data_IF_973201444248
#
_entry.id   IF_973201444248
#
_cell.length_a   1.000
_cell.length_b   1.000
_cell.length_c   1.000
_cell.angle_alpha   90.00
_cell.angle_beta   90.00
_cell.angle_gamma   90.00
#
_symmetry.space_group_name_H-M   'P 1'
#
loop_
_entity.id
_entity.type
_entity.pdbx_description
1 polymer ?
#
# COMPACT_ATOMS: atom_id res chain seq x y z
N UNK A 1 9.88 -10.22 10.35
CA UNK A 1 10.56 -9.27 9.56
C UNK A 1 9.66 -8.05 9.89
N UNK A 2 10.98 -7.19 9.29
CA UNK A 2 10.43 -5.52 9.81
C UNK A 2 9.42 -5.04 8.10
N UNK A 3 8.71 -4.85 9.01
CA UNK A 3 7.51 -3.96 7.57
C UNK A 3 7.33 -2.67 7.82
N UNK A 4 7.83 -2.28 6.48
CA UNK A 4 7.09 -0.69 6.32
C UNK A 4 6.19 -0.22 5.52
N UNK A 5 4.93 0.21 6.12
CA UNK A 5 3.86 0.76 5.48
C UNK A 5 3.49 2.03 5.16
N UNK A 6 3.39 1.84 3.74
CA UNK A 6 3.60 3.66 3.33
C UNK A 6 1.84 3.62 3.28
N UNK A 7 1.76 4.60 3.77
CA UNK A 7 0.26 5.16 3.71
C UNK A 7 -0.27 5.93 2.89
N UNK A 8 -1.11 6.12 1.95
CA UNK A 8 -0.87 7.15 0.86
C UNK A 8 -3.01 7.39 0.85
N UNK A 9 -3.13 8.27 1.95
CA UNK A 9 -4.62 8.78 2.31
C UNK A 9 -4.97 10.40 2.54
N UNK A 10 -5.23 11.22 1.34
CA UNK A 10 -5.46 12.25 1.10
C UNK A 10 -5.93 12.91 2.61
N UNK A 11 -6.85 12.58 3.00
CA UNK A 11 -7.48 12.84 4.07
C UNK A 11 -7.83 11.78 5.05
N UNK A 12 -6.66 11.14 5.79
CA UNK A 12 -6.63 10.37 6.79
C UNK A 12 -7.73 10.10 8.16
N UNK A 13 -7.88 11.72 8.66
CA UNK A 13 -8.95 11.79 9.62
C UNK A 13 -10.19 11.90 9.28
N UNK A 14 -10.66 11.74 8.81
CA UNK A 14 -11.82 11.76 7.53
C UNK A 14 -12.11 9.93 7.54
N UNK A 15 -10.63 8.94 7.22
CA UNK A 15 -10.53 8.09 6.66
C UNK A 15 -11.47 7.26 7.74
N UNK A 16 -12.65 6.12 8.14
CA UNK A 16 -13.10 5.41 8.90
C UNK A 16 -12.02 4.05 8.85
N UNK A 17 -11.74 3.41 7.72
CA UNK A 17 -10.87 2.06 7.09
C UNK A 17 -9.08 2.51 7.26
N UNK A 18 -8.66 2.53 6.72
CA UNK A 18 -7.45 3.18 6.75
C UNK A 18 -6.85 3.36 7.82
N UNK A 19 -7.53 4.47 8.62
CA UNK A 19 -7.77 4.58 10.43
C UNK A 19 -7.51 3.82 10.86
N UNK A 20 -8.60 2.92 11.02
CA UNK A 20 -8.43 1.93 11.49
C UNK A 20 -7.32 0.99 11.72
N UNK A 21 -7.07 0.55 10.09
CA UNK A 21 -6.00 -0.27 9.96
C UNK A 21 -4.84 0.11 10.53
N UNK A 22 -4.36 1.44 10.19
CA UNK A 22 -3.32 1.53 10.77
C UNK A 22 -3.29 2.06 12.41
N UNK A 23 -4.49 2.26 13.37
CA UNK A 23 -4.02 1.75 14.54
C UNK A 23 -3.91 0.83 15.13
N UNK A 24 -4.69 -0.03 15.03
CA UNK A 24 -4.09 -1.72 14.97
C UNK A 24 -2.79 -2.00 14.36
N UNK A 25 -1.92 -1.17 13.63
CA UNK A 25 -0.80 -1.87 13.29
C UNK A 25 0.59 -0.85 14.18
N UNK A 26 0.12 0.13 14.27
CA UNK A 26 1.54 1.02 14.98
C UNK A 26 1.72 0.69 16.31
N UNK A 27 1.30 -0.24 17.28
CA UNK A 27 1.40 -0.92 18.07
C UNK A 27 2.45 -1.46 17.96
N UNK A 28 2.64 -2.13 16.91
CA UNK A 28 3.85 -3.26 16.46
C UNK A 28 4.74 -3.38 16.64
N UNK A 29 5.73 -3.88 17.29
CA UNK A 29 7.51 -3.50 17.07
C UNK A 29 8.32 -3.62 15.78
N UNK A 30 7.37 -4.61 14.79
CA UNK A 30 8.16 -4.94 13.58
C UNK A 30 7.04 -4.06 12.69
N UNK A 31 6.82 -3.27 12.77
CA UNK A 31 5.57 -2.77 11.65
C UNK A 31 6.37 -0.80 12.10
N UNK A 32 6.75 -0.32 10.81
CA UNK A 32 6.81 1.12 10.75
C UNK A 32 5.76 1.54 9.78
N UNK A 33 4.98 3.04 10.46
CA UNK A 33 3.79 3.42 9.18
C UNK A 33 4.59 4.26 8.81
N UNK A 34 4.73 5.12 7.43
CA UNK A 34 5.11 6.02 7.09
C UNK A 34 3.62 7.18 6.00
N UNK A 35 3.15 7.80 6.72
CA UNK A 35 2.43 8.53 6.54
C UNK A 35 2.30 9.56 5.02
N UNK A 36 2.38 9.46 4.30
CA UNK A 36 3.20 10.07 3.09
C UNK A 36 2.43 11.45 2.75
N UNK A 37 1.56 11.86 3.37
CA UNK A 37 0.63 12.60 2.64
C UNK A 37 0.97 13.88 4.33
N UNK A 38 1.00 13.26 5.13
CA UNK A 38 1.23 14.03 6.19
C UNK A 38 2.79 14.41 6.20
N UNK A 39 3.72 13.32 6.26
CA UNK A 39 4.88 13.95 5.91
C UNK A 39 5.26 14.74 4.73
N UNK A 40 4.94 14.92 4.01
CA UNK A 40 4.91 15.67 2.58
C UNK A 40 3.89 16.22 1.61
N UNK A 41 3.21 17.57 2.79
CA UNK A 41 2.07 17.96 2.57
C UNK A 41 1.90 18.66 0.99
N UNK A 42 3.41 19.40 1.46
CA UNK A 42 3.46 20.47 -0.04
C UNK A 42 3.93 18.94 -1.33
N UNK A 43 4.26 17.89 -1.42
CA UNK A 43 4.17 16.84 -2.34
C UNK A 43 6.01 16.80 -2.85
N UNK A 44 6.98 17.53 -1.58
CA UNK A 44 8.50 17.38 -1.43
C UNK A 44 9.28 16.41 -1.10
N UNK A 45 9.04 15.00 -1.54
CA UNK A 45 9.51 13.81 -1.19
C UNK A 45 10.78 14.06 -0.64
N UNK A 46 11.46 13.66 1.08
CA UNK A 46 12.89 13.58 1.00
C UNK A 46 13.28 11.95 0.92
N UNK A 47 14.04 11.74 -0.80
CA UNK A 47 14.01 10.53 -1.46
C UNK A 47 15.11 10.29 -0.53
N UNK A 48 16.35 10.55 -0.07
CA UNK A 48 16.98 9.76 0.32
C UNK A 48 16.38 9.30 1.72
N UNK A 49 15.68 10.07 2.60
CA UNK A 49 15.24 9.82 4.05
C UNK A 49 14.31 8.61 3.64
N UNK A 50 13.58 8.61 2.35
CA UNK A 50 12.59 7.58 2.06
C UNK A 50 12.93 6.08 1.83
N UNK A 51 14.72 6.20 0.59
CA UNK A 51 15.56 4.99 0.54
C UNK A 51 15.97 4.41 1.74
N UNK A 52 16.38 4.91 2.89
CA UNK A 52 16.65 4.67 4.08
C UNK A 52 15.42 3.79 4.57
N UNK A 53 14.50 4.09 4.87
CA UNK A 53 13.22 3.76 5.39
C UNK A 53 12.97 1.91 4.31
N UNK A 54 13.07 2.00 3.18
CA UNK A 54 13.09 1.12 2.44
C UNK A 54 14.01 0.17 2.80
N UNK A 55 15.54 0.45 2.74
CA UNK A 55 16.48 -0.52 3.13
C UNK A 55 16.12 -1.16 4.24
N UNK A 56 15.95 -0.49 5.32
CA UNK A 56 15.95 -0.70 6.67
C UNK A 56 14.63 -1.71 6.87
N UNK A 57 13.69 -2.06 5.98
CA UNK A 57 12.54 -3.52 5.96
C UNK A 57 12.74 -4.29 5.02
N UNK A 58 12.24 -5.18 5.30
CA UNK A 58 12.17 -6.63 4.32
C UNK A 58 10.78 -6.81 4.25
N UNK A 59 9.77 -6.13 4.07
CA UNK A 59 8.24 -5.92 3.68
C UNK A 59 7.80 -4.28 3.52
N UNK A 60 7.76 -4.40 1.66
CA UNK A 60 6.88 -2.66 2.14
C UNK A 60 5.69 -2.84 1.50
N UNK A 61 4.66 -2.42 1.87
CA UNK A 61 3.14 -2.79 1.83
C UNK A 61 2.59 -1.28 1.44
N UNK A 62 2.14 -0.93 0.67
CA UNK A 62 1.14 0.19 0.15
C UNK A 62 0.00 0.39 0.82
N UNK A 63 -0.74 0.88 1.79
CA UNK A 63 -1.98 1.11 1.80
C UNK A 63 -2.37 2.41 2.02
N UNK A 64 -3.83 2.22 0.68
CA UNK A 64 -4.49 3.69 0.12
C UNK A 64 -6.05 3.04 -0.45
N UNK A 65 -6.71 4.25 -0.04
CA UNK A 65 -7.97 3.55 -0.67
C UNK A 65 -8.25 3.75 -2.10
N UNK A 66 -8.70 2.68 -2.97
CA UNK A 66 -8.99 3.06 -4.29
C UNK A 66 -9.51 3.77 -5.36
N UNK A 67 -8.76 5.22 -5.50
CA UNK A 67 -8.76 6.07 -6.52
C UNK A 67 -9.01 6.07 -7.99
N UNK A 68 -9.84 6.27 -8.54
CA UNK A 68 -10.55 5.67 -9.64
C UNK A 68 -9.14 5.06 -10.44
N UNK A 69 -9.74 3.39 -9.79
CA UNK A 69 -9.12 2.25 -9.93
C UNK A 69 -7.26 1.91 -9.71
N UNK A 70 -6.84 3.47 -8.88
CA UNK A 70 -5.28 3.43 -8.73
C UNK A 70 -5.46 4.13 -7.06
N UNK A 71 -4.01 4.50 -6.63
CA UNK A 71 -3.82 4.69 -5.73
C UNK A 71 -4.02 6.31 -5.76
N UNK A 72 -4.02 7.03 -4.54
CA UNK A 72 -3.80 8.61 -4.78
C UNK A 72 -2.16 9.13 -5.41
N UNK A 73 -2.52 9.97 -5.51
CA UNK A 73 -1.09 10.82 -6.87
C UNK A 73 -0.04 10.45 -6.38
N UNK A 74 0.13 11.05 -4.70
CA UNK A 74 1.34 11.36 -4.30
C UNK A 74 2.16 9.83 -3.92
N UNK A 75 1.59 8.89 -3.95
CA UNK A 75 2.10 7.42 -3.77
C UNK A 75 2.66 7.56 -5.51
N UNK A 76 1.97 7.31 -6.27
CA UNK A 76 2.33 7.65 -7.45
C UNK A 76 4.03 8.17 -8.17
N UNK A 77 3.85 9.41 -7.35
CA UNK A 77 4.98 10.49 -7.09
C UNK A 77 6.43 9.75 -6.14
N UNK A 78 5.64 9.18 -5.13
CA UNK A 78 6.81 8.78 -4.19
C UNK A 78 7.91 7.79 -4.66
N UNK A 79 6.54 6.52 -5.93
CA UNK A 79 7.89 5.81 -6.55
C UNK A 79 8.60 6.25 -7.41
N UNK A 80 8.02 7.10 -7.97
CA UNK A 80 9.05 7.50 -9.42
C UNK A 80 10.24 8.30 -8.63
N UNK A 81 9.90 8.73 -7.43
CA UNK A 81 10.99 9.83 -6.87
C UNK A 81 12.03 8.68 -6.19
N UNK A 82 11.32 8.17 -5.37
CA UNK A 82 12.26 6.90 -4.71
C UNK A 82 12.85 5.66 -5.14
N UNK A 83 11.70 4.52 -5.95
CA UNK A 83 12.05 3.86 -6.76
C UNK A 83 13.16 3.91 -7.82
N UNK A 84 14.27 5.22 -7.58
CA UNK A 84 15.39 5.62 -8.74
C UNK A 84 16.07 4.76 -9.15
N UNK A 85 16.87 4.90 -10.62
CA UNK A 85 17.61 4.17 -11.19
C UNK A 85 19.04 4.53 -10.02
N UNK A 86 19.62 2.95 -10.45
CA UNK A 86 20.88 2.90 -9.03
C UNK A 86 20.34 3.04 -8.06
N UNK A 87 18.73 2.69 -7.32
CA UNK A 87 18.35 2.30 -6.25
C UNK A 87 17.60 0.77 -6.42
N UNK A 88 16.64 0.82 -7.29
CA UNK A 88 15.71 -0.10 -7.24
C UNK A 88 15.67 -0.65 -8.71
N UNK A 89 16.98 -0.63 -9.51
CA UNK A 89 17.03 -1.15 -11.16
C UNK A 89 18.09 -0.56 -11.34
N UNK A 90 18.68 -0.80 -12.38
CA UNK A 90 19.94 -0.54 -13.33
C UNK A 90 21.47 -0.82 -11.98
N UNK A 91 22.40 -0.59 -12.73
CA UNK A 91 24.07 -0.89 -12.11
C UNK A 91 23.58 -0.84 -10.63
N UNK A 92 23.73 -1.92 -9.52
CA UNK A 92 24.26 -1.69 -8.26
C UNK A 92 22.46 -1.11 -7.44
N UNK A 93 21.54 -1.36 -8.55
CA UNK A 93 19.94 -0.76 -8.34
C UNK A 93 19.57 -1.91 -7.15
N UNK A 94 19.53 -3.01 -6.48
CA UNK A 94 19.24 -4.05 -5.90
C UNK A 94 18.43 -3.93 -4.88
N UNK A 95 18.25 -2.61 -3.95
CA UNK A 95 17.85 -2.32 -2.69
C UNK A 95 16.22 -2.81 -2.55
N UNK A 96 15.31 -3.41 -3.07
CA UNK A 96 14.16 -3.88 -3.26
C UNK A 96 14.27 -5.20 -3.90
N UNK A 97 15.77 -5.88 -3.83
CA UNK A 97 15.19 -7.54 -4.42
C UNK A 97 15.09 -7.97 -3.12
N UNK A 98 13.87 -9.36 -3.69
CA UNK A 98 13.64 -10.56 -2.48
C UNK A 98 12.74 -9.58 -1.33
N UNK A 99 12.68 -8.45 -1.34
CA UNK A 99 11.63 -7.81 -0.63
C UNK A 99 10.31 -8.46 -0.61
N UNK A 100 9.29 -8.54 0.31
CA UNK A 100 7.84 -8.87 0.28
C UNK A 100 7.68 -7.31 -0.38
N UNK A 101 6.50 -7.44 -1.20
CA UNK A 101 5.69 -6.55 -2.15
C UNK A 101 4.06 -6.99 -1.59
N UNK A 102 3.12 -5.95 -0.87
CA UNK A 102 1.42 -6.06 -0.63
C UNK A 102 1.61 -4.84 -0.82
N UNK A 103 0.26 -4.91 -1.41
CA UNK A 103 -1.27 -3.81 -1.46
C UNK A 103 -2.11 -4.19 -0.59
N UNK A 104 -2.60 -3.04 -0.05
CA UNK A 104 -3.78 -3.11 1.15
C UNK A 104 -4.95 -2.03 0.68
N UNK A 105 -5.60 -2.08 0.49
CA UNK A 105 -6.32 -1.36 -0.78
C UNK A 105 -8.58 -1.26 0.22
N UNK A 106 -8.14 -0.06 0.64
CA UNK A 106 -10.13 0.18 0.73
C UNK A 106 -10.39 0.55 -0.82
N UNK A 107 -11.69 -0.08 -1.03
CA UNK A 107 -12.58 -0.37 -1.85
C UNK A 107 -14.12 0.00 -1.64
N UNK A 108 -14.69 1.34 -2.43
CA UNK A 108 -16.17 1.79 -2.58
C UNK A 108 -16.90 0.55 -2.71
N UNK A 109 -16.78 -0.05 -3.86
CA UNK A 109 -17.70 -0.76 -4.65
C UNK A 109 -17.39 -2.22 -3.69
N UNK A 110 -18.53 -2.92 -4.50
CA UNK A 110 -18.68 -4.32 -3.80
C UNK A 110 -17.97 -5.38 -4.31
N UNK A 111 -17.59 -6.46 -3.40
CA UNK A 111 -16.45 -7.70 -4.06
C UNK A 111 -17.07 -8.14 -5.44
N UNK A 112 -17.92 -7.77 -5.66
CA UNK A 112 -18.70 -8.48 -6.99
C UNK A 112 -18.59 -7.80 -8.00
N UNK A 113 -18.70 -6.44 -7.96
CA UNK A 113 -18.40 -5.91 -8.68
C UNK A 113 -17.22 -5.74 -9.66
N UNK A 114 -16.03 -6.36 -8.56
CA UNK A 114 -14.99 -6.30 -9.28
C UNK A 114 -14.70 -7.56 -10.44
N UNK A 115 -15.44 -7.91 -11.35
CA UNK A 115 -15.25 -9.51 -12.45
C UNK A 115 -15.72 -9.07 -13.53
N UNK A 116 -15.23 -9.92 -14.29
CA UNK A 116 -15.65 -9.92 -15.45
C UNK A 116 -17.98 -9.73 -15.57
N UNK A 117 -17.99 -9.17 -16.16
CA UNK A 117 -19.72 -8.76 -16.15
C UNK A 117 -19.75 -8.36 -14.94
N UNK A 118 -19.51 -8.23 -14.29
CA UNK A 118 -19.82 -6.72 -12.81
C UNK A 118 -19.60 -5.74 -13.27
N UNK A 119 -20.13 -4.89 -12.54
CA UNK A 119 -20.53 -3.11 -12.09
C UNK A 119 -18.77 -2.53 -13.06
N UNK A 120 -17.64 -3.06 -12.61
CA UNK A 120 -16.57 -2.61 -12.90
C UNK A 120 -15.67 -3.46 -13.85
N UNK A 121 -16.04 -4.53 -14.24
CA UNK A 121 -16.18 -5.21 -15.25
C UNK A 121 -14.15 -5.77 -15.16
N UNK A 122 -13.93 -5.41 -14.39
CA UNK A 122 -12.28 -5.78 -14.18
C UNK A 122 -12.20 -6.35 -12.49
N UNK A 123 -11.41 -7.41 -12.44
CA UNK A 123 -10.86 -7.26 -11.19
C UNK A 123 -10.03 -6.45 -10.37
N UNK A 124 -9.64 -6.78 -8.82
CA UNK A 124 -8.87 -5.90 -8.69
C UNK A 124 -7.45 -6.15 -9.13
N UNK A 125 -7.19 -7.39 -9.00
CA UNK A 125 -5.91 -7.83 -9.51
C UNK A 125 -5.58 -7.30 -11.10
N UNK A 126 -6.58 -7.20 -12.14
CA UNK A 126 -6.29 -6.45 -13.41
C UNK A 126 -6.33 -5.14 -13.57
N UNK A 127 -6.92 -4.06 -12.46
CA UNK A 127 -6.42 -2.94 -12.16
C UNK A 127 -5.57 -2.56 -11.07
N UNK A 128 -4.73 -3.60 -10.52
CA UNK A 128 -3.23 -3.28 -10.49
C UNK A 128 -2.12 -3.78 -10.86
N UNK A 129 -2.25 -4.46 -11.68
CA UNK A 129 -1.34 -5.21 -12.60
C UNK A 129 0.10 -4.71 -12.63
N UNK A 130 0.22 -3.43 -13.13
CA UNK A 130 1.18 -2.74 -13.01
C UNK A 130 2.13 -2.40 -11.43
N UNK A 131 1.07 -2.73 -10.17
CA UNK A 131 2.58 -2.82 -9.16
C UNK A 131 3.16 -3.98 -9.30
N UNK A 132 2.31 -5.46 -10.00
CA UNK A 132 3.04 -6.62 -9.62
C UNK A 132 4.00 -6.35 -10.11
N UNK A 133 3.89 -6.26 -12.03
CA UNK A 133 4.85 -5.83 -12.69
C UNK A 133 6.25 -5.06 -12.41
N UNK A 134 5.73 -3.82 -11.59
CA UNK A 134 6.79 -3.11 -10.93
C UNK A 134 7.56 -3.96 -9.80
N UNK A 135 6.72 -4.93 -8.90
CA UNK A 135 7.61 -5.70 -8.24
C UNK A 135 8.48 -6.93 -8.94
N UNK A 136 8.26 -7.51 -10.06
CA UNK A 136 8.78 -8.45 -10.65
C UNK A 136 9.94 -7.49 -11.10
N UNK A 137 10.10 -6.71 -12.05
CA UNK A 137 11.00 -6.01 -12.58
C UNK A 137 11.97 -5.45 -11.67
N UNK A 138 11.92 -5.32 -10.38
CA UNK A 138 13.07 -4.70 -9.19
C UNK A 138 12.75 -6.18 -8.12
N UNK A 139 13.05 -7.21 -8.80
CA UNK A 139 13.17 -8.71 -7.85
C UNK A 139 12.03 -8.37 -6.78
N UNK A 140 11.40 -8.06 -6.03
CA UNK A 140 9.94 -8.01 -5.41
C UNK A 140 9.38 -9.46 -4.94
N UNK A 141 9.48 -9.65 -4.32
CA UNK A 141 7.99 -10.97 -4.09
C UNK A 141 6.98 -10.24 -4.24
N UNK A 142 6.22 -10.15 -5.03
CA UNK A 142 4.71 -9.83 -4.99
C UNK A 142 3.65 -10.96 -4.27
N UNK A 143 2.94 -10.03 -3.15
CA UNK A 143 1.97 -10.82 -2.35
C UNK A 143 0.42 -10.37 -2.72
N UNK A 144 -0.17 -11.48 -2.42
CA UNK A 144 -1.92 -11.48 -2.72
C UNK A 144 -2.42 -9.84 -1.87
N UNK A 145 -2.99 -9.25 -3.28
CA UNK A 145 -3.47 -7.66 -1.79
C UNK A 145 -4.05 -7.87 -1.18
N UNK A 146 -4.39 -7.31 -0.46
CA UNK A 146 -5.56 -7.10 0.77
C UNK A 146 -6.68 -6.09 0.81
N UNK A 147 -7.32 -6.62 0.32
CA UNK A 147 -8.71 -5.80 -0.20
C UNK A 147 -10.12 -6.01 0.97
N UNK A 148 -10.39 -4.91 1.21
CA UNK A 148 -11.44 -4.11 1.98
C UNK A 148 -12.49 -3.72 0.85
N UNK A 149 -13.67 -4.08 0.39
CA UNK A 149 -14.96 -3.86 -0.04
C UNK A 149 -15.95 -3.04 0.42
N UNK A 150 -16.74 -2.41 -0.33
CA UNK A 150 -17.71 -1.60 -0.12
C UNK A 150 -17.96 -0.92 1.54
N UNK A 151 -16.51 -0.16 1.73
CA UNK A 151 -16.36 0.34 2.77
C UNK A 151 -16.93 1.39 3.42
N UNK A 152 -18.02 2.13 2.61
CA UNK A 152 -19.13 2.55 2.94
C UNK A 152 -19.84 2.01 3.79
N UNK A 153 -20.27 0.51 3.54
CA UNK A 153 -21.80 -0.11 4.01
C UNK A 153 -21.22 -0.93 5.24
N UNK A 154 -19.76 -0.99 6.00
CA UNK A 154 -19.16 -1.72 6.60
C UNK A 154 -19.97 -1.10 8.32
N UNK A 155 -20.07 -1.84 9.42
CA UNK A 155 -19.86 -1.38 10.26
C UNK A 155 -18.38 -1.45 10.91
N UNK A 156 -18.62 -0.66 12.19
CA UNK A 156 -17.43 -0.45 12.43
C UNK A 156 -16.77 -1.91 13.48
N UNK A 157 -17.34 -3.12 13.72
CA UNK A 157 -17.15 -4.11 13.70
C UNK A 157 -16.33 -4.74 12.61
N UNK A 158 -16.53 -4.68 11.57
CA UNK A 158 -16.47 -5.36 10.66
C UNK A 158 -15.16 -4.44 10.14
N UNK A 159 -15.14 -3.20 10.44
CA UNK A 159 -13.67 -2.48 9.88
C UNK A 159 -12.99 -3.13 10.88
N UNK A 160 -12.80 -3.45 12.40
CA UNK A 160 -12.19 -3.72 13.43
C UNK A 160 -11.57 -4.95 13.46
N UNK A 161 -12.98 -6.22 12.79
CA UNK A 161 -12.16 -7.39 12.34
C UNK A 161 -11.33 -7.32 11.02
N UNK A 162 -11.43 -6.81 10.25
CA UNK A 162 -10.60 -6.38 9.35
C UNK A 162 -8.87 -6.20 9.35
N UNK A 163 -9.22 -5.48 10.34
CA UNK A 163 -7.55 -4.69 10.54
C UNK A 163 -7.01 -5.65 11.93
N UNK A 164 -7.68 -6.70 12.24
CA UNK A 164 -7.03 -8.01 12.93
C UNK A 164 -6.28 -8.80 12.32
N UNK A 165 -7.63 -9.04 11.15
CA UNK A 165 -6.71 -9.59 9.96
C UNK A 165 -5.95 -9.27 9.37
N UNK A 166 -5.60 -7.99 9.17
CA UNK A 166 -4.45 -7.50 8.33
C UNK A 166 -3.25 -7.48 8.79
N UNK A 167 -3.27 -7.05 10.75
CA UNK A 167 -2.60 -7.17 11.91
C UNK A 167 -1.85 -9.27 11.41
N UNK A 168 -2.66 -9.67 11.54
CA UNK A 168 -1.94 -11.25 11.60
C UNK A 168 -1.30 -11.37 10.13
N UNK A 169 -1.78 -11.14 9.14
CA UNK A 169 -0.91 -11.60 7.92
C UNK A 169 0.41 -10.15 7.76
N UNK A 170 0.54 -9.37 8.51
CA UNK A 170 1.44 -8.73 8.69
C UNK A 170 2.54 -8.60 9.90
N UNK A 171 2.32 -9.67 10.77
CA UNK A 171 2.90 -9.87 12.04
C UNK A 171 4.17 -11.45 11.62
#
# INVERSE_FOLDING_TARGET
>A
MKTLVIIAHPNMDGSKVNKAWKNHLENSDNITINEIYKSYPDGKIDVKREQELVKAHDRIVFQFPFHWYNAPSLLKQWMDSVFAFGFSHGPNGNSLKEKEFRLVISAGGQEQSYQAGGAQHFTISELTKTYEAMAKFTGMNYRPAFVLYATHLLSEEDINKSADKLKSILN
#
